data_IF_810529227139
#
_entry.id   IF_810529227139
#
_cell.length_a   1.000
_cell.length_b   1.000
_cell.length_c   1.000
_cell.angle_alpha   90.00
_cell.angle_beta   90.00
_cell.angle_gamma   90.00
#
_symmetry.space_group_name_H-M   'P 1'
#
loop_
_entity.id
_entity.type
_entity.pdbx_description
1 polymer ?
#
# COMPACT_ATOMS: atom_id res chain seq x y z
N UNK A 1 3.99 -22.14 -28.01
CA UNK A 1 4.26 -23.65 -28.78
C UNK A 1 5.48 -24.18 -27.72
N UNK A 2 6.92 -23.98 -27.71
CA UNK A 2 8.01 -24.78 -27.13
C UNK A 2 7.83 -24.42 -25.40
N UNK A 3 7.44 -23.49 -24.75
CA UNK A 3 7.26 -23.37 -23.81
C UNK A 3 5.74 -24.53 -22.81
N UNK A 4 5.02 -24.77 -23.96
CA UNK A 4 3.98 -25.16 -23.42
C UNK A 4 4.13 -27.21 -23.83
N UNK A 5 4.76 -27.16 -24.96
CA UNK A 5 5.83 -28.64 -25.34
C UNK A 5 6.57 -29.19 -23.85
N UNK A 6 7.45 -28.23 -23.11
CA UNK A 6 8.00 -28.57 -21.76
C UNK A 6 7.41 -28.72 -20.76
N UNK A 7 6.12 -27.99 -20.30
CA UNK A 7 5.39 -27.88 -19.35
C UNK A 7 4.48 -29.37 -19.31
N UNK A 8 4.66 -30.13 -20.22
CA UNK A 8 4.06 -31.32 -20.34
C UNK A 8 5.13 -32.35 -20.27
N UNK A 9 6.05 -32.43 -20.05
CA UNK A 9 7.24 -33.55 -19.54
C UNK A 9 7.42 -33.71 -18.24
N UNK A 10 7.77 -34.32 -17.65
CA UNK A 10 7.93 -35.11 -16.13
C UNK A 10 9.35 -34.27 -15.76
N UNK A 11 9.98 -33.39 -16.39
CA UNK A 11 11.51 -32.70 -16.09
C UNK A 11 11.17 -31.63 -15.70
N UNK A 12 11.23 -31.32 -14.39
CA UNK A 12 11.29 -30.15 -14.14
C UNK A 12 12.11 -29.16 -13.80
N UNK A 13 13.41 -29.83 -14.02
CA UNK A 13 14.87 -28.47 -14.33
C UNK A 13 14.38 -27.87 -16.17
N UNK A 14 13.96 -28.60 -17.02
CA UNK A 14 13.49 -28.31 -18.46
C UNK A 14 12.21 -27.51 -18.02
N UNK A 15 11.32 -27.09 -17.02
CA UNK A 15 10.54 -26.44 -16.64
C UNK A 15 10.74 -24.98 -16.68
N UNK A 16 11.70 -25.48 -15.48
CA UNK A 16 12.37 -23.84 -14.71
C UNK A 16 13.07 -23.29 -16.26
N UNK A 17 14.17 -23.59 -16.61
CA UNK A 17 14.78 -23.19 -17.74
C UNK A 17 14.22 -22.53 -19.14
N UNK A 18 13.08 -23.54 -19.27
CA UNK A 18 12.14 -22.39 -19.99
C UNK A 18 11.28 -21.59 -19.87
N UNK A 19 10.55 -21.88 -18.43
CA UNK A 19 10.63 -20.16 -17.80
C UNK A 19 11.22 -19.09 -17.43
N UNK A 20 12.57 -19.40 -17.26
CA UNK A 20 13.57 -18.31 -17.01
C UNK A 20 13.81 -17.73 -18.54
N UNK A 21 13.75 -18.58 -19.53
CA UNK A 21 14.16 -18.48 -20.63
C UNK A 21 13.19 -17.41 -21.22
N UNK A 22 12.17 -17.64 -20.94
CA UNK A 22 10.70 -17.66 -21.38
C UNK A 22 10.84 -15.76 -20.83
N UNK A 23 11.19 -15.42 -19.20
CA UNK A 23 10.88 -14.42 -18.02
C UNK A 23 12.47 -13.66 -19.17
N UNK A 24 13.27 -13.91 -19.30
CA UNK A 24 14.55 -13.42 -20.04
C UNK A 24 14.01 -12.40 -21.36
N UNK A 25 13.37 -13.47 -22.23
CA UNK A 25 12.76 -12.56 -23.60
C UNK A 25 11.75 -11.53 -23.37
N UNK A 26 10.71 -12.57 -22.41
CA UNK A 26 9.59 -10.83 -21.81
C UNK A 26 10.21 -9.79 -21.30
N UNK A 27 11.50 -9.83 -20.76
CA UNK A 27 11.77 -8.55 -19.87
C UNK A 27 12.56 -7.69 -21.02
N UNK A 28 13.48 -8.22 -22.20
CA UNK A 28 14.25 -7.88 -22.99
C UNK A 28 13.94 -7.31 -24.24
N UNK A 29 12.40 -7.81 -24.21
CA UNK A 29 12.11 -7.38 -25.55
C UNK A 29 11.78 -6.10 -25.93
N UNK A 30 12.59 -5.22 -26.66
CA UNK A 30 12.12 -3.80 -26.81
C UNK A 30 10.52 -3.54 -27.03
N UNK A 31 10.21 -2.40 -27.22
CA UNK A 31 9.06 -1.75 -26.72
C UNK A 31 8.26 -2.26 -28.44
N UNK A 32 8.75 -1.61 -29.63
CA UNK A 32 8.55 -1.75 -30.84
C UNK A 32 8.08 -2.91 -31.55
N UNK A 33 9.04 -4.04 -30.59
CA UNK A 33 8.63 -5.11 -31.26
C UNK A 33 7.38 -6.52 -30.80
N UNK A 34 6.21 -6.45 -31.27
CA UNK A 34 4.82 -7.06 -30.39
C UNK A 34 5.81 -8.42 -30.76
N UNK A 35 5.60 -8.99 -29.76
CA UNK A 35 5.75 -10.72 -29.24
C UNK A 35 4.50 -11.27 -29.61
N UNK A 36 3.78 -10.54 -29.12
CA UNK A 36 2.30 -11.48 -29.27
C UNK A 36 1.44 -10.37 -30.00
N UNK A 37 1.36 -11.16 -31.59
CA UNK A 37 0.58 -10.18 -32.48
C UNK A 37 -0.64 -10.45 -32.71
N UNK A 38 -1.33 -11.51 -32.15
CA UNK A 38 -3.07 -11.61 -31.30
C UNK A 38 -3.33 -11.91 -30.46
N UNK A 39 -4.98 -11.74 -29.82
CA UNK A 39 -5.23 -11.90 -28.51
C UNK A 39 -5.18 -13.21 -28.00
N UNK A 40 -5.41 -14.70 -29.32
CA UNK A 40 -5.08 -15.79 -29.17
C UNK A 40 -3.50 -16.34 -28.28
N UNK A 41 -2.83 -15.65 -29.21
CA UNK A 41 -1.50 -15.94 -28.91
C UNK A 41 -1.09 -15.32 -27.28
N UNK A 42 -1.59 -14.06 -26.84
CA UNK A 42 -1.72 -13.66 -25.75
C UNK A 42 -2.37 -14.71 -24.77
N UNK A 43 -3.28 -15.38 -25.19
CA UNK A 43 -4.31 -16.20 -24.07
C UNK A 43 -3.71 -17.83 -24.04
N UNK A 44 -2.88 -17.92 -25.04
CA UNK A 44 -2.12 -19.24 -24.83
C UNK A 44 -1.25 -19.24 -23.93
N UNK A 45 -0.44 -17.68 -23.91
CA UNK A 45 1.10 -17.80 -22.94
C UNK A 45 0.08 -17.63 -21.67
N UNK A 46 -0.63 -17.08 -21.18
CA UNK A 46 -1.26 -16.93 -20.18
C UNK A 46 -1.33 -17.86 -19.56
N UNK A 47 -2.47 -19.12 -20.63
CA UNK A 47 -2.69 -20.21 -20.15
C UNK A 47 -1.43 -21.01 -19.72
N UNK A 48 -0.50 -20.98 -20.29
CA UNK A 48 0.61 -22.10 -19.86
C UNK A 48 1.45 -21.75 -18.58
N UNK A 49 1.45 -19.93 -18.79
CA UNK A 49 2.25 -19.25 -17.06
C UNK A 49 1.08 -19.70 -16.08
N UNK A 50 -0.15 -19.50 -16.36
CA UNK A 50 -1.05 -20.37 -14.90
C UNK A 50 -1.02 -21.41 -14.60
N UNK A 51 -1.12 -22.67 -15.49
CA UNK A 51 -0.31 -23.87 -15.62
C UNK A 51 0.92 -23.80 -14.77
N UNK A 52 1.92 -23.28 -14.92
CA UNK A 52 2.99 -23.32 -14.57
C UNK A 52 3.41 -22.89 -12.87
N UNK A 53 2.62 -21.58 -12.37
CA UNK A 53 2.84 -21.17 -11.09
C UNK A 53 2.00 -21.95 -10.04
N UNK A 54 0.96 -22.84 -11.07
CA UNK A 54 -0.19 -23.86 -10.06
C UNK A 54 1.04 -25.06 -9.89
N UNK A 55 2.17 -25.12 -10.68
CA UNK A 55 3.30 -26.46 -10.17
C UNK A 55 3.59 -26.42 -8.93
N UNK A 56 3.63 -28.16 -8.65
CA UNK A 56 3.79 -28.26 -6.94
C UNK A 56 5.19 -27.68 -6.70
N UNK A 57 6.42 -28.11 -7.82
CA UNK A 57 7.31 -27.27 -7.82
C UNK A 57 7.95 -26.07 -7.17
N UNK A 58 8.07 -25.55 -6.16
CA UNK A 58 8.01 -24.08 -5.82
C UNK A 58 8.95 -23.10 -5.98
N UNK A 59 10.25 -23.79 -6.94
CA UNK A 59 11.29 -23.39 -8.33
C UNK A 59 10.13 -23.08 -9.43
N UNK A 60 10.14 -23.65 -9.90
CA UNK A 60 9.55 -23.88 -11.55
C UNK A 60 7.79 -23.16 -11.42
N UNK A 61 7.63 -22.77 -10.04
CA UNK A 61 6.43 -21.72 -9.88
C UNK A 61 6.97 -20.20 -9.73
N UNK A 62 8.36 -19.96 -9.11
CA UNK A 62 9.17 -18.67 -8.54
C UNK A 62 9.36 -18.38 -9.92
N UNK A 63 10.03 -19.24 -11.14
CA UNK A 63 10.68 -18.60 -12.18
C UNK A 63 9.34 -17.94 -13.34
N UNK A 64 7.72 -18.91 -12.77
CA UNK A 64 6.83 -18.60 -13.84
C UNK A 64 5.90 -17.25 -13.02
N UNK A 65 6.10 -16.75 -12.04
CA UNK A 65 6.12 -15.56 -11.18
C UNK A 65 6.63 -14.56 -12.06
N UNK A 66 8.09 -14.70 -11.95
CA UNK A 66 9.19 -13.53 -12.54
C UNK A 66 8.71 -13.60 -14.68
N UNK A 67 8.04 -14.31 -14.99
CA UNK A 67 7.37 -14.35 -16.39
C UNK A 67 6.35 -13.88 -16.68
N UNK A 68 5.38 -13.86 -15.36
CA UNK A 68 3.79 -13.71 -15.48
C UNK A 68 4.29 -12.19 -14.72
N UNK A 69 5.44 -11.46 -14.24
CA UNK A 69 5.59 -9.97 -13.96
C UNK A 69 5.70 -9.53 -15.13
N UNK A 70 6.50 -10.27 -16.09
CA UNK A 70 7.37 -9.50 -17.41
C UNK A 70 6.11 -9.56 -18.66
N UNK A 71 5.21 -10.96 -18.35
CA UNK A 71 4.37 -10.79 -19.06
C UNK A 71 3.32 -9.75 -19.14
N UNK A 72 2.59 -8.82 -18.12
CA UNK A 72 1.83 -8.06 -17.71
C UNK A 72 2.24 -6.87 -17.97
N UNK A 73 3.27 -6.58 -18.74
CA UNK A 73 3.96 -5.14 -19.89
C UNK A 73 3.13 -5.03 -20.51
N UNK A 74 2.15 -3.73 -20.65
CA UNK A 74 1.83 -3.00 -21.79
C UNK A 74 1.69 -3.68 -23.11
N UNK A 75 3.10 -3.61 -23.47
CA UNK A 75 3.23 -4.10 -24.78
C UNK A 75 3.21 -5.68 -24.93
N UNK A 76 3.40 -6.31 -24.29
CA UNK A 76 2.94 -7.45 -24.36
C UNK A 76 1.01 -7.97 -24.31
N UNK A 77 0.74 -6.85 -23.98
CA UNK A 77 -1.19 -6.99 -23.69
C UNK A 77 -1.58 -6.12 -25.02
N UNK A 78 -1.18 -5.29 -25.50
CA UNK A 78 -1.75 -4.25 -26.45
C UNK A 78 -2.36 -5.07 -27.79
N UNK A 79 -2.37 -6.62 -27.62
CA UNK A 79 -3.08 -6.83 -28.48
C UNK A 79 -4.40 -7.20 -28.38
N UNK A 80 -5.36 -6.59 -29.47
CA UNK A 80 -6.62 -6.25 -29.56
C UNK A 80 -7.30 -7.26 -30.09
N UNK A 81 -8.65 -8.10 -29.39
CA UNK A 81 -9.04 -6.81 -28.24
C UNK A 81 -8.30 -7.71 -26.43
N UNK A 82 -7.99 -6.68 -25.98
CA UNK A 82 -7.00 -7.09 -24.73
C UNK A 82 -8.20 -7.58 -23.77
N UNK A 83 -7.45 -8.86 -23.23
CA UNK A 83 -8.32 -9.72 -22.54
C UNK A 83 -7.99 -10.06 -21.20
N UNK A 84 -9.17 -9.26 -20.43
CA UNK A 84 -8.89 -8.70 -19.20
C UNK A 84 -10.15 -9.95 -18.34
N UNK A 85 -10.38 -10.97 -18.63
CA UNK A 85 -11.11 -12.12 -17.92
C UNK A 85 -9.85 -12.59 -17.88
N UNK A 86 -8.86 -13.08 -18.44
CA UNK A 86 -7.38 -13.76 -18.96
C UNK A 86 -6.64 -13.87 -17.85
N UNK A 87 -6.29 -12.10 -17.68
CA UNK A 87 -5.52 -11.46 -16.74
C UNK A 87 -6.14 -11.33 -15.67
N UNK A 88 -7.62 -11.26 -14.96
CA UNK A 88 -7.72 -11.49 -13.93
C UNK A 88 -7.60 -12.95 -13.16
N UNK A 89 -7.69 -14.47 -13.92
CA UNK A 89 -7.60 -15.50 -14.21
C UNK A 89 -6.19 -15.65 -13.55
N UNK A 90 -5.03 -15.02 -14.29
CA UNK A 90 -3.74 -15.14 -14.09
C UNK A 90 -2.76 -14.50 -12.81
N UNK A 91 -3.75 -13.44 -12.64
CA UNK A 91 -3.18 -12.71 -10.75
C UNK A 91 -4.18 -13.29 -10.15
N UNK A 92 -5.05 -14.06 -10.87
CA UNK A 92 -5.68 -14.94 -9.19
C UNK A 92 -5.07 -15.85 -9.05
N UNK A 93 -4.47 -17.05 -9.94
CA UNK A 93 -4.11 -18.16 -9.74
C UNK A 93 -2.46 -17.47 -9.32
N UNK A 94 -1.71 -16.74 -9.31
CA UNK A 94 -0.59 -16.07 -8.63
C UNK A 94 -0.66 -16.14 -7.47
N UNK A 95 -2.01 -15.09 -6.66
CA UNK A 95 -2.02 -14.36 -5.65
C UNK A 95 -2.60 -15.65 -4.74
N UNK A 96 -3.13 -16.38 -5.41
CA UNK A 96 -3.84 -18.19 -4.64
C UNK A 96 -2.94 -18.73 -4.18
N UNK A 97 -2.01 -18.99 -4.91
CA UNK A 97 -0.58 -19.87 -5.04
C UNK A 97 0.36 -19.23 -3.77
N UNK A 98 0.76 -18.23 -3.93
CA UNK A 98 1.41 -17.49 -2.83
C UNK A 98 0.54 -17.55 -1.33
N UNK A 99 -0.72 -16.91 -1.20
CA UNK A 99 -1.77 -17.45 -0.25
C UNK A 99 -1.98 -18.73 0.25
N UNK A 100 -1.77 -19.95 -0.34
CA UNK A 100 -1.85 -20.94 -0.09
C UNK A 100 -0.20 -21.75 0.91
N UNK A 101 0.87 -20.74 0.27
CA UNK A 101 1.82 -21.33 0.94
C UNK A 101 2.31 -20.40 1.99
N UNK A 102 1.13 -19.54 2.26
CA UNK A 102 1.02 -18.51 3.58
C UNK A 102 0.20 -19.22 4.75
N UNK A 103 -0.36 -20.10 3.84
CA UNK A 103 -1.27 -20.71 4.96
C UNK A 103 -0.62 -22.02 5.40
N UNK A 104 0.21 -22.53 4.79
CA UNK A 104 0.90 -23.82 5.65
C UNK A 104 2.24 -23.49 6.93
N UNK A 105 1.39 -23.98 7.79
CA UNK A 105 2.39 -23.44 9.45
C UNK A 105 3.75 -24.20 8.95
N UNK A 106 4.36 -23.55 9.54
CA UNK A 106 6.26 -23.50 9.73
C UNK A 106 6.28 -24.52 10.61
N UNK A 107 5.26 -25.66 11.46
CA UNK A 107 5.06 -26.22 12.18
C UNK A 107 5.61 -27.72 11.92
N UNK A 108 6.79 -27.75 11.56
CA UNK A 108 7.27 -29.20 11.27
C UNK A 108 8.39 -29.12 12.52
N UNK A 109 8.20 -30.08 13.53
CA UNK A 109 9.05 -30.04 14.88
C UNK A 109 9.68 -31.53 14.28
N UNK A 110 11.15 -31.51 13.80
CA UNK A 110 11.92 -32.61 13.94
C UNK A 110 12.56 -32.32 15.28
N UNK A 111 12.20 -33.98 15.88
CA UNK A 111 12.69 -34.22 16.86
C UNK A 111 14.18 -33.94 17.43
N UNK A 112 14.90 -32.68 17.61
CA UNK A 112 16.44 -32.58 17.66
C UNK A 112 16.74 -31.46 17.31
N UNK A 113 18.22 -30.54 18.09
CA UNK A 113 18.28 -29.07 18.08
C UNK A 113 18.84 -28.23 16.70
N UNK A 114 18.75 -28.74 15.58
CA UNK A 114 18.54 -28.51 14.68
C UNK A 114 17.72 -27.65 13.55
N UNK A 115 16.75 -27.35 14.30
CA UNK A 115 15.54 -26.58 14.14
C UNK A 115 15.31 -25.24 13.76
N UNK A 116 16.26 -24.28 14.30
CA UNK A 116 16.08 -22.74 13.97
C UNK A 116 16.69 -22.60 12.38
N UNK A 117 17.69 -23.05 11.96
CA UNK A 117 17.96 -22.70 10.73
C UNK A 117 17.58 -22.95 9.40
N UNK A 118 16.43 -23.84 9.73
CA UNK A 118 15.44 -24.72 8.94
C UNK A 118 14.29 -23.38 8.43
N UNK A 119 13.77 -23.18 9.78
CA UNK A 119 13.06 -22.02 9.65
C UNK A 119 13.02 -21.01 9.32
N UNK A 120 14.70 -20.12 9.87
CA UNK A 120 14.51 -18.63 8.71
C UNK A 120 14.67 -19.20 7.69
N UNK A 121 15.12 -20.32 6.82
CA UNK A 121 15.51 -20.60 5.33
C UNK A 121 14.28 -20.55 5.07
N UNK A 122 13.17 -21.17 5.23
CA UNK A 122 11.82 -21.80 5.06
C UNK A 122 11.42 -19.99 4.69
N UNK A 123 11.53 -19.17 5.76
CA UNK A 123 10.97 -17.37 5.99
C UNK A 123 11.49 -16.69 4.80
N UNK A 124 12.75 -16.62 4.51
CA UNK A 124 13.62 -16.07 3.33
C UNK A 124 12.92 -16.90 1.95
N UNK A 125 12.72 -17.96 1.50
CA UNK A 125 11.81 -18.80 0.48
C UNK A 125 10.72 -18.31 0.41
N UNK A 126 10.00 -18.32 1.66
CA UNK A 126 8.39 -17.55 1.35
C UNK A 126 8.00 -16.23 1.22
N UNK A 127 9.15 -15.31 2.01
CA UNK A 127 9.54 -13.67 1.68
C UNK A 127 9.94 -13.43 0.13
N UNK A 128 10.53 -14.41 -0.47
CA UNK A 128 11.34 -14.11 -1.94
C UNK A 128 10.10 -14.43 -3.04
N UNK A 129 9.15 -15.27 -2.28
CA UNK A 129 8.03 -15.71 -3.34
C UNK A 129 7.15 -14.94 -3.20
N UNK A 130 7.15 -14.36 -1.93
CA UNK A 130 5.57 -13.05 -1.60
C UNK A 130 6.29 -12.36 -2.68
N UNK A 131 7.59 -11.95 -2.69
CA UNK A 131 8.36 -10.28 -3.08
C UNK A 131 7.72 -10.72 -5.01
N UNK A 132 8.33 -12.00 -5.79
CA UNK A 132 8.04 -12.35 -6.67
C UNK A 132 6.45 -12.04 -7.02
N UNK A 133 5.76 -12.33 -6.07
CA UNK A 133 4.30 -12.41 -6.59
C UNK A 133 3.32 -10.99 -6.20
N UNK A 134 4.20 -10.28 -5.70
CA UNK A 134 3.83 -8.81 -5.32
C UNK A 134 4.46 -7.66 -6.54
N UNK A 135 5.43 -8.47 -7.04
CA UNK A 135 5.89 -7.48 -8.11
C UNK A 135 5.12 -7.89 -9.67
N UNK A 136 4.52 -9.28 -9.61
CA UNK A 136 3.79 -9.14 -10.46
C UNK A 136 2.15 -8.73 -10.40
N UNK A 137 2.10 -8.62 -9.45
CA UNK A 137 0.55 -7.72 -9.20
C UNK A 137 0.89 -6.45 -9.09
N UNK A 138 1.97 -5.87 -9.08
CA UNK A 138 2.10 -4.26 -9.13
C UNK A 138 2.17 -4.00 -10.61
N UNK A 139 2.63 -5.45 -11.38
CA UNK A 139 2.90 -4.54 -12.80
C UNK A 139 1.30 -4.86 -13.39
N UNK A 140 0.36 -5.70 -12.51
CA UNK A 140 -1.07 -5.96 -13.36
C UNK A 140 -1.62 -4.57 -12.81
N UNK A 141 -1.16 -4.14 -11.59
CA UNK A 141 -2.04 -2.63 -11.11
C UNK A 141 -0.95 -1.42 -12.12
N UNK A 142 0.32 -1.45 -12.60
CA UNK A 142 0.54 -0.10 -13.80
C UNK A 142 0.09 -0.60 -14.75
N UNK A 143 -0.36 -2.08 -15.47
CA UNK A 143 -1.17 -2.10 -16.96
C UNK A 143 -2.36 -2.03 -16.94
N UNK A 144 -3.10 -1.76 -15.70
CA UNK A 144 -4.45 -0.91 -15.70
C UNK A 144 -3.93 0.84 -15.79
N UNK A 145 -3.46 1.21 -15.25
CA UNK A 145 -3.08 2.44 -15.28
C UNK A 145 -2.64 2.96 -16.25
N UNK A 146 -1.84 2.29 -17.14
CA UNK A 146 -1.21 2.95 -18.43
C UNK A 146 -2.48 2.53 -19.46
N UNK A 147 -3.50 1.43 -19.01
CA UNK A 147 -4.43 0.80 -20.34
C UNK A 147 -5.57 2.50 -20.30
N UNK A 148 -5.81 3.09 -18.58
CA UNK A 148 -6.78 3.90 -18.84
C UNK A 148 -6.16 5.01 -19.63
N UNK A 149 -4.93 5.51 -20.13
CA UNK A 149 -5.22 6.07 -21.18
C UNK A 149 -5.16 5.90 -22.72
N UNK A 150 -5.79 4.74 -22.77
CA UNK A 150 -5.56 4.18 -24.14
C UNK A 150 -7.44 3.78 -24.52
N UNK A 151 -8.25 4.46 -25.09
CA UNK A 151 -9.38 4.53 -25.49
C UNK A 151 -10.08 3.04 -26.23
N UNK A 152 -8.75 2.45 -27.29
CA UNK A 152 -8.92 1.37 -27.86
C UNK A 152 -8.98 0.02 -26.56
N UNK A 153 -8.50 0.45 -25.53
CA UNK A 153 -8.38 -0.66 -24.32
C UNK A 153 -9.34 -0.69 -23.20
N UNK A 154 -10.10 0.00 -24.02
CA UNK A 154 -11.27 0.36 -22.76
C UNK A 154 -12.16 -1.26 -21.99
N UNK A 155 -12.56 -0.93 -23.16
CA UNK A 155 -13.63 -2.43 -23.55
C UNK A 155 -13.39 -3.24 -25.02
N UNK A 156 -13.86 -4.34 -24.86
CA UNK A 156 -13.60 -5.12 -26.38
C UNK A 156 -14.84 -4.97 -27.37
N UNK A 157 -14.02 -4.39 -28.66
CA UNK A 157 -14.69 -3.47 -29.58
C UNK A 157 -15.91 -3.73 -30.34
N UNK A 158 -15.70 -5.75 -30.26
CA UNK A 158 -16.66 -6.49 -30.66
C UNK A 158 -17.87 -6.87 -29.74
N UNK A 159 -17.77 -6.22 -28.81
CA UNK A 159 -18.86 -5.93 -27.89
C UNK A 159 -20.16 -5.39 -28.35
N UNK A 160 -21.67 -6.38 -28.36
CA UNK A 160 -22.47 -5.73 -28.48
C UNK A 160 -23.05 -4.39 -27.81
N UNK A 161 -23.83 -3.13 -28.61
CA UNK A 161 -24.14 -2.49 -27.27
C UNK A 161 -25.08 -2.69 -26.37
N UNK A 162 -26.12 -3.68 -27.00
CA UNK A 162 -27.09 -4.25 -26.07
C UNK A 162 -26.83 -5.38 -24.69
N UNK A 163 -25.26 -5.61 -24.84
CA UNK A 163 -24.45 -6.85 -24.19
C UNK A 163 -24.11 -6.68 -23.18
N UNK A 164 -23.88 -7.13 -21.76
CA UNK A 164 -23.20 -6.79 -20.57
C UNK A 164 -21.45 -6.77 -20.66
N UNK A 165 -20.85 -6.11 -20.58
CA UNK A 165 -19.92 -5.59 -20.99
C UNK A 165 -19.02 -5.93 -19.85
N UNK A 166 -18.41 -7.33 -19.79
CA UNK A 166 -18.44 -8.07 -19.08
C UNK A 166 -16.27 -8.19 -18.83
N UNK A 167 -16.16 -8.01 -19.92
CA UNK A 167 -14.72 -7.90 -20.35
C UNK A 167 -13.87 -6.33 -20.19
N UNK A 168 -13.76 -5.62 -19.36
CA UNK A 168 -13.47 -4.35 -19.29
C UNK A 168 -12.26 -3.99 -18.34
N UNK A 169 -12.11 -2.69 -18.81
CA UNK A 169 -10.65 -2.30 -17.62
C UNK A 169 -11.21 -2.07 -16.04
N UNK A 170 -12.29 -1.26 -16.43
CA UNK A 170 -13.26 -1.07 -15.26
C UNK A 170 -12.87 -2.22 -14.32
N UNK A 171 -13.96 -3.52 -14.91
CA UNK A 171 -14.01 -4.90 -13.86
C UNK A 171 -12.88 -5.48 -13.79
N UNK A 172 -11.75 -5.40 -14.90
CA UNK A 172 -9.91 -5.40 -13.88
C UNK A 172 -9.50 -4.79 -13.10
N UNK A 173 -9.98 -3.90 -13.44
CA UNK A 173 -9.83 -2.65 -11.96
C UNK A 173 -10.28 -2.88 -10.37
N UNK A 174 -11.06 -2.86 -10.88
CA UNK A 174 -12.34 -3.06 -9.74
C UNK A 174 -11.76 -5.23 -9.12
N UNK A 175 -11.59 -5.82 -9.67
CA UNK A 175 -10.72 -6.53 -9.55
C UNK A 175 -9.49 -7.00 -8.70
N UNK A 176 -8.72 -6.47 -9.58
CA UNK A 176 -7.68 -5.95 -8.59
C UNK A 176 -7.50 -5.07 -7.28
N UNK A 177 -8.66 -4.42 -7.11
CA UNK A 177 -8.97 -3.61 -5.95
C UNK A 177 -9.23 -4.93 -4.45
N UNK A 178 -10.46 -5.56 -5.15
CA UNK A 178 -10.97 -6.63 -4.35
C UNK A 178 -9.79 -8.06 -4.34
N UNK A 179 -9.14 -8.34 -5.06
CA UNK A 179 -8.09 -9.17 -5.07
C UNK A 179 -6.81 -8.78 -3.60
N UNK A 180 -6.64 -7.20 -4.10
CA UNK A 180 -5.98 -6.93 -2.98
C UNK A 180 -6.42 -7.00 -1.33
N UNK A 181 -7.74 -6.56 -1.47
CA UNK A 181 -8.29 -6.56 -0.13
C UNK A 181 -8.22 -8.19 0.77
N UNK A 182 -8.85 -9.14 0.03
CA UNK A 182 -8.88 -10.08 0.06
C UNK A 182 -7.90 -11.67 0.15
N UNK A 183 -6.92 -11.16 -0.60
CA UNK A 183 -5.76 -11.73 -0.58
C UNK A 183 -4.72 -11.32 -0.25
N UNK A 184 -4.36 -9.98 -0.83
CA UNK A 184 -3.04 -9.54 -0.94
C UNK A 184 -2.40 -8.97 0.30
N UNK A 185 -3.16 -8.12 0.98
CA UNK A 185 -3.50 -7.64 2.17
C UNK A 185 -3.01 -8.65 3.75
N UNK A 186 -4.17 -9.94 4.16
CA UNK A 186 -4.06 -11.10 4.74
C UNK A 186 -2.69 -11.37 4.78
N UNK A 187 -2.16 -11.89 3.22
CA UNK A 187 -1.04 -12.48 2.96
C UNK A 187 0.49 -11.88 3.73
N UNK A 188 0.25 -10.66 3.23
CA UNK A 188 1.56 -9.64 3.67
C UNK A 188 1.57 -9.30 5.34
N UNK A 189 0.35 -9.11 5.97
CA UNK A 189 -0.03 -9.07 7.06
C UNK A 189 0.28 -9.95 7.85
N UNK A 190 0.03 -11.34 7.27
CA UNK A 190 0.76 -12.56 8.12
C UNK A 190 2.24 -13.06 7.83
N UNK A 191 3.04 -12.39 6.92
CA UNK A 191 4.14 -12.45 6.52
C UNK A 191 4.81 -11.28 7.58
N UNK A 192 4.72 -10.25 7.75
CA UNK A 192 4.97 -8.98 8.58
C UNK A 192 4.66 -9.40 9.86
N UNK A 193 4.24 -10.30 10.91
CA UNK A 193 3.98 -11.29 12.27
C UNK A 193 5.06 -11.96 11.78
N UNK A 194 5.53 -12.49 10.91
CA UNK A 194 6.64 -13.68 11.00
C UNK A 194 8.25 -13.01 10.92
N UNK A 195 8.31 -11.89 9.84
CA UNK A 195 9.44 -11.54 9.47
C UNK A 195 9.01 -10.06 8.54
N UNK A 196 10.19 -9.72 8.26
CA UNK A 196 10.02 -7.96 7.75
C UNK A 196 11.03 -7.79 6.57
N UNK A 197 10.88 -7.39 5.90
CA UNK A 197 11.48 -7.18 5.06
C UNK A 197 11.17 -6.16 4.23
N UNK A 198 12.24 -5.07 4.02
CA UNK A 198 11.86 -3.19 3.27
C UNK A 198 11.19 -3.96 2.18
N UNK A 199 12.26 -4.29 0.80
CA UNK A 199 11.41 -4.58 -0.26
C UNK A 199 9.74 -4.90 -0.56
N UNK A 200 9.43 -6.21 0.15
CA UNK A 200 8.37 -6.65 0.39
C UNK A 200 7.40 -5.45 0.88
N UNK A 201 7.70 -4.85 1.98
CA UNK A 201 6.66 -3.65 2.16
C UNK A 201 6.74 -2.60 1.28
N UNK A 202 7.64 -1.99 0.58
CA UNK A 202 7.58 -1.21 -0.41
C UNK A 202 6.94 -1.87 -1.97
N UNK A 203 6.82 -2.98 -2.19
CA UNK A 203 6.24 -3.13 -3.33
C UNK A 203 4.59 -3.11 -2.66
N UNK A 204 4.39 -3.46 -1.56
CA UNK A 204 3.32 -3.66 -1.19
C UNK A 204 2.46 -2.25 -1.12
N UNK A 205 2.99 -1.40 -0.34
CA UNK A 205 2.91 -0.35 -0.09
C UNK A 205 2.49 0.60 -1.60
N UNK A 206 3.65 0.40 -2.56
CA UNK A 206 3.72 0.93 -4.17
C UNK A 206 2.21 0.20 -4.55
N UNK A 207 1.49 -1.01 -4.51
CA UNK A 207 0.32 -1.49 -5.01
C UNK A 207 -0.64 -0.87 -4.26
N UNK A 208 -0.77 -0.52 -2.94
CA UNK A 208 -2.04 -0.44 -2.32
C UNK A 208 -1.93 1.40 -2.94
N UNK A 209 -0.73 2.15 -3.23
CA UNK A 209 -1.07 3.71 -4.04
C UNK A 209 -1.23 3.47 -5.29
N UNK A 210 -1.31 2.42 -5.65
CA UNK A 210 -1.64 2.70 -6.95
C UNK A 210 -2.94 2.16 -7.44
N UNK A 211 -3.51 1.20 -6.53
CA UNK A 211 -5.17 0.92 -6.47
C UNK A 211 -6.22 2.42 -5.96
N UNK A 212 -5.22 3.23 -5.09
CA UNK A 212 -5.91 4.94 -5.33
C UNK A 212 -6.24 5.43 -6.07
N UNK A 213 -5.56 5.26 -7.96
CA UNK A 213 -5.32 5.60 -8.76
C UNK A 213 -6.07 4.95 -9.79
N UNK A 214 -6.23 3.76 -9.80
CA UNK A 214 -6.98 3.24 -10.46
C UNK A 214 -8.57 2.82 -10.34
N UNK A 215 -8.89 2.90 -9.13
CA UNK A 215 -9.92 2.81 -8.97
C UNK A 215 -10.27 3.75 -7.89
N UNK A 216 -10.36 5.14 -8.35
CA UNK A 216 -10.46 6.70 -7.30
C UNK A 216 -12.03 6.84 -6.72
N UNK A 217 -13.12 5.75 -7.52
CA UNK A 217 -14.77 6.13 -6.72
C UNK A 217 -14.61 4.97 -5.33
N UNK A 218 -13.65 4.00 -5.29
CA UNK A 218 -13.75 3.76 -4.03
C UNK A 218 -12.28 3.97 -3.35
N UNK A 219 -11.78 5.03 -3.64
CA UNK A 219 -10.69 5.21 -2.52
C UNK A 219 -11.15 5.98 -1.21
N UNK A 220 -12.31 6.53 -0.83
CA UNK A 220 -12.77 6.35 0.12
C UNK A 220 -12.97 5.75 1.25
N UNK A 221 -13.69 4.67 0.64
CA UNK A 221 -14.27 3.53 1.33
C UNK A 221 -12.92 2.66 1.70
N UNK A 222 -11.92 2.81 0.50
CA UNK A 222 -10.49 1.83 1.06
C UNK A 222 -9.95 2.60 1.66
N UNK A 223 -9.65 3.29 1.78
CA UNK A 223 -8.88 4.99 2.96
C UNK A 223 -9.56 4.74 3.99
N UNK A 224 -10.98 4.34 4.52
CA UNK A 224 -11.16 3.99 5.72
C UNK A 224 -10.98 2.83 6.10
N UNK A 225 -11.10 1.85 5.40
CA UNK A 225 -10.79 0.50 5.46
C UNK A 225 -9.54 0.25 6.08
N UNK A 226 -8.46 0.92 5.54
CA UNK A 226 -7.30 0.44 5.56
C UNK A 226 -6.61 1.57 7.18
N UNK A 227 -7.47 2.56 7.10
CA UNK A 227 -6.99 2.98 8.44
C UNK A 227 -7.79 2.60 10.06
N UNK A 228 -8.85 1.68 9.05
CA UNK A 228 -9.63 1.22 10.50
C UNK A 228 -9.02 0.01 11.02
N UNK A 229 -8.12 -0.87 10.07
CA UNK A 229 -7.22 -1.89 9.40
C UNK A 229 -6.07 -1.60 10.76
N UNK A 230 -5.39 -0.31 10.93
CA UNK A 230 -4.33 -0.10 11.36
C UNK A 230 -3.30 0.09 10.27
N UNK A 231 -3.48 1.12 9.19
CA UNK A 231 -2.51 1.41 8.06
C UNK A 231 -1.33 2.54 8.45
N UNK A 232 -2.04 3.45 9.40
CA UNK A 232 -1.28 4.85 9.55
C UNK A 232 -0.51 4.30 10.90
N UNK A 233 -0.35 3.65 11.58
CA UNK A 233 0.53 3.03 12.66
C UNK A 233 2.12 2.11 11.64
N UNK A 234 1.00 1.44 10.86
CA UNK A 234 1.58 -0.05 10.36
C UNK A 234 3.06 1.10 9.42
N UNK A 235 2.35 2.29 8.47
CA UNK A 235 3.42 3.26 7.63
C UNK A 235 4.07 3.89 8.49
N UNK A 236 4.20 4.09 10.12
CA UNK A 236 4.62 4.82 10.79
C UNK A 236 5.89 4.17 11.37
N UNK A 237 5.36 2.92 11.58
CA UNK A 237 6.37 1.94 12.30
C UNK A 237 7.39 1.10 11.35
N UNK A 238 6.93 0.87 9.76
CA UNK A 238 7.90 0.49 9.00
C UNK A 238 8.96 1.83 8.61
N UNK A 239 8.37 2.95 8.73
CA UNK A 239 9.52 4.01 8.76
C UNK A 239 10.65 4.46 10.00
N UNK A 240 9.99 4.25 11.05
CA UNK A 240 10.78 4.27 12.17
C UNK A 240 11.50 3.08 12.74
N UNK A 241 11.21 2.09 11.98
CA UNK A 241 12.26 0.56 11.91
C UNK A 241 13.61 0.69 11.11
N UNK A 242 12.92 1.27 9.86
CA UNK A 242 13.84 1.11 8.61
C UNK A 242 14.12 2.45 8.19
N UNK A 243 13.46 3.35 7.64
CA UNK A 243 13.59 4.73 7.31
C UNK A 243 14.91 5.95 7.69
N UNK A 244 15.29 5.39 9.24
CA UNK A 244 16.20 6.22 10.40
C UNK A 244 17.46 6.71 9.30
N UNK A 245 17.66 7.93 9.37
CA UNK A 245 18.92 8.94 8.22
C UNK A 245 18.69 8.19 6.46
N UNK A 246 19.26 8.08 6.13
CA UNK A 246 19.16 8.04 4.84
C UNK A 246 19.20 6.89 4.29
N UNK A 247 18.81 5.61 5.18
CA UNK A 247 18.46 4.33 4.77
C UNK A 247 17.06 3.98 4.00
N UNK A 248 16.81 2.76 3.49
CA UNK A 248 15.63 2.76 2.45
C UNK A 248 14.79 3.57 1.95
N UNK A 249 15.38 4.77 1.39
CA UNK A 249 15.07 6.18 1.02
C UNK A 249 13.52 5.81 0.20
N UNK A 250 13.63 4.67 -1.05
CA UNK A 250 12.36 4.58 -1.66
C UNK A 250 11.70 3.73 -1.03
N UNK A 251 11.55 3.00 0.24
CA UNK A 251 10.48 2.55 1.14
C UNK A 251 10.04 4.04 1.63
N UNK A 252 10.96 5.02 2.27
CA UNK A 252 10.27 6.15 3.21
C UNK A 252 9.69 7.18 2.30
N UNK A 253 9.90 6.89 0.96
CA UNK A 253 8.99 7.63 -0.54
C UNK A 253 7.86 6.90 -0.59
N UNK A 254 8.09 5.62 -0.39
CA UNK A 254 6.39 5.23 -0.81
C UNK A 254 5.04 5.39 0.35
N UNK A 255 6.08 5.50 1.60
CA UNK A 255 5.41 5.03 2.97
C UNK A 255 4.80 6.34 3.00
N UNK A 256 5.54 7.85 2.55
CA UNK A 256 4.87 9.00 2.92
C UNK A 256 4.39 9.35 1.70
N UNK A 257 4.42 8.60 0.62
CA UNK A 257 3.06 8.70 -0.52
C UNK A 257 2.14 8.11 0.02
N UNK A 258 2.03 6.90 0.01
CA UNK A 258 0.85 6.04 0.83
C UNK A 258 0.11 6.93 1.84
N UNK A 259 0.97 7.51 3.00
CA UNK A 259 0.47 8.25 3.90
C UNK A 259 -0.75 9.59 3.52
N UNK A 260 0.02 10.30 2.52
CA UNK A 260 -0.53 11.21 1.78
C UNK A 260 -1.42 11.04 1.09
N UNK A 261 -1.84 10.06 0.47
CA UNK A 261 -3.16 9.99 -0.33
C UNK A 261 -4.01 9.41 0.58
N UNK A 262 -3.97 8.47 1.47
CA UNK A 262 -4.90 8.05 2.76
C UNK A 262 -5.59 9.30 3.51
N UNK A 263 -4.33 10.09 3.85
CA UNK A 263 -4.90 11.51 4.57
C UNK A 263 -5.77 12.61 4.03
N UNK A 264 -5.21 12.61 2.66
CA UNK A 264 -5.98 13.21 2.11
C UNK A 264 -7.67 13.08 1.45
N UNK A 265 -7.40 11.56 1.49
CA UNK A 265 -8.80 10.90 1.30
C UNK A 265 -9.25 10.60 2.44
N UNK A 266 -9.08 10.81 3.49
CA UNK A 266 -10.12 10.63 4.68
C UNK A 266 -10.09 11.85 5.41
N UNK A 267 -9.08 12.78 4.95
CA UNK A 267 -10.10 14.48 5.26
C UNK A 267 -10.84 14.70 3.98
N UNK A 268 -11.14 14.62 3.11
CA UNK A 268 -11.84 14.78 2.03
C UNK A 268 -13.05 14.28 2.17
N UNK A 269 -13.47 13.16 2.91
CA UNK A 269 -14.35 12.83 2.83
C UNK A 269 -15.48 13.55 3.94
N UNK A 270 -16.63 13.73 3.53
CA UNK A 270 -17.80 14.44 4.03
C UNK A 270 -18.11 13.59 5.37
N UNK A 271 -17.76 14.62 6.11
CA UNK A 271 -18.19 14.23 7.75
C UNK A 271 -19.04 15.07 8.02
N UNK A 272 -19.89 14.81 9.34
CA UNK A 272 -20.75 15.49 9.90
C UNK A 272 -20.62 16.97 9.47
N UNK A 273 -19.35 17.30 9.60
CA UNK A 273 -19.12 18.96 9.85
C UNK A 273 -18.63 19.46 8.77
N UNK A 274 -19.23 18.85 7.17
CA UNK A 274 -18.66 18.92 6.24
C UNK A 274 -17.63 18.66 5.94
N UNK A 275 -17.11 18.75 4.67
CA UNK A 275 -15.61 18.40 3.76
C UNK A 275 -15.03 20.26 4.40
N UNK A 276 -13.51 20.43 4.63
CA UNK A 276 -12.52 21.37 4.70
C UNK A 276 -12.93 22.01 3.08
N UNK A 277 -12.46 23.67 3.64
CA UNK A 277 -12.43 24.08 2.30
C UNK A 277 -11.28 23.76 0.97
N UNK A 278 -11.38 24.40 -0.02
CA UNK A 278 -10.46 23.69 -0.92
C UNK A 278 -9.06 24.04 -0.78
N UNK A 279 -9.18 25.67 -0.32
CA UNK A 279 -8.12 26.24 0.60
C UNK A 279 -7.55 25.88 1.42
N UNK A 280 -8.04 24.86 2.33
CA UNK A 280 -7.32 24.09 4.29
C UNK A 280 -7.29 22.93 3.26
N UNK A 281 -7.66 22.35 2.45
CA UNK A 281 -7.30 21.08 1.62
C UNK A 281 -5.65 21.22 0.54
N UNK A 282 -5.55 22.60 0.25
CA UNK A 282 -4.43 22.42 -0.01
C UNK A 282 -3.13 22.90 0.70
N UNK A 283 -3.77 23.60 1.75
CA UNK A 283 -2.45 23.89 2.85
C UNK A 283 -2.25 22.39 3.72
N UNK A 284 -3.26 21.81 3.63
CA UNK A 284 -2.53 20.37 4.25
C UNK A 284 -1.61 19.78 3.41
N UNK A 285 -2.71 19.55 2.40
CA UNK A 285 -1.54 18.84 1.24
C UNK A 285 -0.11 19.14 0.89
N UNK A 286 0.22 20.38 1.19
CA UNK A 286 1.38 20.80 1.24
C UNK A 286 2.41 20.28 2.60
N UNK A 287 1.67 20.66 3.99
CA UNK A 287 2.07 20.78 5.03
C UNK A 287 2.54 18.87 5.15
N UNK A 288 1.56 17.56 4.47
CA UNK A 288 2.01 16.48 4.17
C UNK A 288 3.11 16.12 3.13
N UNK A 289 3.01 17.15 2.29
CA UNK A 289 3.97 16.51 0.92
C UNK A 289 5.26 16.83 1.98
N UNK A 290 5.34 17.61 2.11
CA UNK A 290 6.82 18.69 3.18
C UNK A 290 7.49 17.50 4.41
N UNK A 291 6.00 17.29 5.42
CA UNK A 291 6.55 16.50 6.96
C UNK A 291 6.31 15.31 6.73
N UNK A 292 5.96 14.91 5.72
CA UNK A 292 5.49 12.91 6.04
C UNK A 292 7.20 12.28 5.34
N UNK A 293 8.38 12.63 4.34
CA UNK A 293 9.44 12.32 4.15
C UNK A 293 10.69 12.65 5.40
N UNK A 294 10.17 13.12 6.26
CA UNK A 294 11.16 13.87 7.46
C UNK A 294 10.32 13.14 9.11
N UNK A 295 9.40 12.14 8.90
CA UNK A 295 8.64 11.55 10.11
C UNK A 295 9.65 10.21 10.13
N UNK A 296 10.68 9.81 10.56
CA UNK A 296 11.01 8.29 11.03
C UNK A 296 11.07 8.32 12.19
N UNK A 297 9.87 8.63 13.32
CA UNK A 297 10.18 8.51 14.42
C UNK A 297 8.82 7.47 14.88
N UNK A 298 9.14 6.81 16.33
CA UNK A 298 8.18 6.04 16.58
C UNK A 298 6.93 6.79 17.51
N UNK A 299 6.00 6.09 17.68
CA UNK A 299 4.92 6.84 18.59
C UNK A 299 5.54 7.18 19.99
N UNK A 300 5.96 7.21 20.48
CA UNK A 300 6.58 8.57 21.62
C UNK A 300 7.90 9.04 21.53
N UNK A 301 8.30 9.20 20.30
CA UNK A 301 9.34 9.88 19.95
C UNK A 301 8.65 11.10 19.36
N UNK A 302 7.83 10.51 18.54
CA UNK A 302 6.82 11.78 17.71
C UNK A 302 5.82 12.49 18.95
N UNK A 303 5.87 11.29 19.67
CA UNK A 303 5.31 12.25 21.49
C UNK A 303 5.73 13.78 21.44
N UNK A 304 7.35 12.74 21.91
CA UNK A 304 8.22 13.78 22.51
C UNK A 304 8.26 15.34 21.93
N UNK A 305 8.70 14.95 20.36
CA UNK A 305 8.81 15.85 19.40
C UNK A 305 7.40 16.98 19.26
N UNK A 306 6.07 16.15 19.38
CA UNK A 306 5.13 17.16 19.35
C UNK A 306 5.17 17.65 20.69
N UNK A 307 5.46 17.70 22.01
CA UNK A 307 5.61 18.10 23.16
C UNK A 307 7.01 18.83 22.99
N UNK A 308 7.51 19.13 22.13
CA UNK A 308 8.60 20.26 22.72
C UNK A 308 8.05 21.47 22.73
N UNK A 309 8.92 22.12 23.57
CA UNK A 309 8.60 23.50 23.36
C UNK A 309 9.55 24.68 22.90
N UNK A 310 10.82 24.17 23.07
CA UNK A 310 12.01 24.98 22.62
C UNK A 310 11.36 25.83 21.68
N UNK A 311 12.54 26.84 21.04
CA UNK A 311 12.00 27.96 20.05
C UNK A 311 11.94 26.56 18.71
N UNK A 312 11.20 26.27 17.71
CA UNK A 312 11.52 25.31 16.88
C UNK A 312 11.27 26.05 15.64
N UNK A 313 12.01 25.95 14.79
CA UNK A 313 12.62 26.46 13.54
C UNK A 313 11.07 25.88 13.21
N UNK A 314 11.06 26.71 11.53
CA UNK A 314 9.86 26.28 10.76
C UNK A 314 9.48 24.88 10.18
N UNK A 315 10.48 24.27 9.46
CA UNK A 315 10.76 23.13 9.51
C UNK A 315 10.39 21.85 10.43
N UNK A 316 10.71 22.13 11.70
CA UNK A 316 10.41 21.36 13.02
C UNK A 316 8.91 21.72 13.39
N UNK A 317 8.05 22.99 12.98
CA UNK A 317 7.23 23.45 13.49
C UNK A 317 6.13 22.40 12.75
N UNK A 318 6.43 22.33 11.16
CA UNK A 318 5.85 21.78 10.22
C UNK A 318 5.73 20.50 10.26
N UNK A 319 6.79 19.70 10.87
CA UNK A 319 6.79 18.19 11.15
C UNK A 319 5.91 18.20 12.59
N UNK A 320 5.48 18.59 13.57
CA UNK A 320 4.61 19.32 14.29
C UNK A 320 3.38 18.77 14.28
N UNK A 321 3.33 20.14 13.16
CA UNK A 321 1.56 19.45 12.65
C UNK A 321 1.71 18.31 11.89
N UNK A 322 2.34 17.88 10.95
CA UNK A 322 2.43 16.59 10.02
C UNK A 322 1.79 15.39 11.42
N UNK A 323 2.93 15.31 12.16
CA UNK A 323 2.71 14.56 13.41
C UNK A 323 1.15 14.34 14.01
N UNK A 324 0.91 16.10 14.18
CA UNK A 324 -0.94 16.51 15.13
C UNK A 324 -2.00 15.41 14.20
N UNK A 325 -1.81 15.67 12.82
CA UNK A 325 -2.93 15.32 11.57
C UNK A 325 -2.54 14.18 11.97
N UNK A 326 -1.95 13.36 11.14
CA UNK A 326 -1.50 11.52 11.87
C UNK A 326 -2.07 11.31 12.93
N UNK A 327 -2.26 11.54 14.41
CA UNK A 327 -2.58 11.21 15.49
C UNK A 327 -4.59 11.36 15.56
N UNK A 328 -4.54 12.48 14.81
CA UNK A 328 -5.93 12.85 14.60
C UNK A 328 -6.89 11.82 13.86
N UNK A 329 -5.94 11.76 12.92
CA UNK A 329 -6.13 10.43 11.79
C UNK A 329 -6.69 9.48 12.52
N UNK A 330 -5.41 8.93 12.71
CA UNK A 330 -5.52 7.66 13.68
C UNK A 330 -6.26 7.77 14.61
N UNK A 331 -6.75 8.66 15.42
CA UNK A 331 -7.70 8.65 16.65
C UNK A 331 -9.15 8.47 16.01
N UNK A 332 -9.39 9.27 14.52
CA UNK A 332 -10.71 9.06 14.28
C UNK A 332 -11.27 7.84 13.49
N UNK A 333 -9.98 7.14 13.21
CA UNK A 333 -10.11 5.92 12.54
C UNK A 333 -9.90 4.42 13.60
N UNK A 334 -9.74 4.88 14.81
CA UNK A 334 -9.58 3.73 15.83
C UNK A 334 -7.90 3.56 15.64
N UNK A 335 -7.10 3.54 14.76
CA UNK A 335 -5.92 3.46 14.69
C UNK A 335 -5.28 4.08 15.84
N UNK A 336 -5.61 3.27 17.07
CA UNK A 336 -4.67 4.39 18.50
C UNK A 336 -3.27 3.00 18.48
N UNK A 337 -2.41 4.16 18.59
CA UNK A 337 -1.00 4.29 18.49
C UNK A 337 -0.08 4.54 19.89
N UNK A 338 -0.39 5.67 20.24
CA UNK A 338 -0.02 6.22 21.50
C UNK A 338 -0.96 6.38 22.75
N UNK A 339 -0.86 6.37 24.51
CA UNK A 339 -1.64 6.59 25.15
C UNK A 339 -2.29 7.77 25.08
N UNK A 340 -3.46 7.74 25.65
CA UNK A 340 -4.50 8.91 25.57
C UNK A 340 -4.22 9.93 26.47
N UNK A 341 -3.63 9.52 27.79
CA UNK A 341 -2.60 10.52 28.84
C UNK A 341 -1.46 11.05 28.63
N UNK A 342 -1.05 10.26 27.62
CA UNK A 342 0.37 11.07 26.93
C UNK A 342 -0.27 11.95 25.47
N UNK A 343 -0.72 11.72 24.61
CA UNK A 343 -1.72 12.36 23.75
C UNK A 343 -1.67 14.05 24.30
N UNK A 344 -2.62 13.51 25.19
CA UNK A 344 -3.57 15.13 25.81
C UNK A 344 -2.54 15.80 26.06
N UNK A 345 -0.96 15.54 27.15
CA UNK A 345 -0.14 16.27 27.96
C UNK A 345 0.67 16.82 26.66
N UNK A 346 0.89 16.23 25.22
CA UNK A 346 1.86 16.64 24.47
C UNK A 346 1.42 17.38 23.12
N UNK A 347 -0.36 17.12 23.03
CA UNK A 347 -1.35 18.44 22.83
C UNK A 347 -1.52 19.26 23.09
N UNK A 348 -1.94 19.61 24.86
CA UNK A 348 -1.47 20.68 25.89
C UNK A 348 -0.30 21.23 25.44
N UNK A 349 1.09 20.99 25.23
CA UNK A 349 2.39 21.48 25.55
C UNK A 349 2.44 22.15 24.10
N UNK A 350 1.94 21.29 22.96
CA UNK A 350 2.20 21.99 21.77
C UNK A 350 1.48 23.61 21.35
N UNK A 351 0.15 23.17 21.82
CA UNK A 351 -0.47 24.83 21.85
C UNK A 351 0.23 25.66 23.01
N UNK A 352 0.90 25.52 24.19
CA UNK A 352 1.35 26.54 24.81
C UNK A 352 2.29 27.06 24.08
N UNK A 353 3.42 26.20 23.58
CA UNK A 353 4.34 26.31 22.72
C UNK A 353 4.02 27.30 21.66
N UNK A 354 3.04 27.00 20.95
CA UNK A 354 2.55 28.46 19.72
C UNK A 354 2.05 29.57 20.15
N UNK A 355 1.39 29.29 21.65
CA UNK A 355 0.77 30.55 22.53
C UNK A 355 2.00 31.66 22.65
N UNK A 356 3.39 30.63 23.51
CA UNK A 356 4.31 31.46 23.80
C UNK A 356 5.24 32.18 22.11
N UNK A 357 5.18 31.37 21.45
CA UNK A 357 5.29 32.28 20.08
C UNK A 357 5.16 32.89 19.30
N UNK A 358 3.55 32.91 19.86
CA UNK A 358 2.40 33.74 19.16
C UNK A 358 2.50 33.41 17.22
N UNK A 359 2.10 32.60 17.30
CA UNK A 359 2.24 31.34 15.87
C UNK A 359 0.37 31.19 15.76
N UNK A 360 0.25 31.28 15.02
CA UNK A 360 -1.51 30.84 14.45
C UNK A 360 -1.22 29.69 13.61
N UNK A 361 -1.20 28.67 14.12
CA UNK A 361 -1.52 26.87 12.90
C UNK A 361 -2.35 27.07 11.70
N UNK A 362 -2.45 26.29 10.95
CA UNK A 362 -3.79 25.99 9.63
C UNK A 362 -4.98 25.57 10.12
N UNK A 363 -6.06 26.16 10.07
CA UNK A 363 -7.38 25.98 10.49
C UNK A 363 -7.45 24.51 11.09
N UNK A 364 -6.96 23.52 10.47
CA UNK A 364 -7.15 22.29 10.21
C UNK A 364 -6.64 21.22 11.42
N UNK A 365 -5.45 21.92 11.52
CA UNK A 365 -3.96 21.42 12.78
C UNK A 365 -5.16 22.33 13.81
N UNK A 366 -5.50 23.52 13.68
CA UNK A 366 -6.47 23.79 14.87
C UNK A 366 -7.45 22.92 15.23
N UNK A 367 -8.49 22.38 14.44
CA UNK A 367 -9.42 21.69 14.51
C UNK A 367 -9.26 20.43 15.28
N UNK A 368 -7.96 19.58 14.74
CA UNK A 368 -7.33 18.66 15.05
C UNK A 368 -7.33 18.46 16.63
N UNK A 369 -6.49 19.62 16.73
CA UNK A 369 -5.80 19.72 18.25
C UNK A 369 -7.33 19.87 19.22
N UNK A 370 -8.22 20.59 18.82
CA UNK A 370 -9.10 20.84 19.60
C UNK A 370 -10.20 19.13 19.82
N UNK A 371 -9.94 18.63 18.82
CA UNK A 371 -10.96 17.11 18.58
C UNK A 371 -10.05 16.29 19.91
N UNK A 372 -8.42 16.20 19.65
CA UNK A 372 -7.95 15.57 20.36
C UNK A 372 -8.09 15.74 21.95
N UNK A 373 -7.88 16.85 22.24
CA UNK A 373 -7.87 17.37 23.46
C UNK A 373 -9.22 16.63 24.26
N UNK A 374 -10.37 17.20 23.71
CA UNK A 374 -11.37 16.46 23.81
C UNK A 374 -12.07 15.20 23.93
N UNK A 375 -10.88 14.48 23.13
CA UNK A 375 -11.92 13.27 22.87
C UNK A 375 -10.24 12.35 24.07
N UNK A 376 -9.18 12.89 24.78
CA UNK A 376 -8.08 11.71 25.66
C UNK A 376 -8.51 13.08 26.58
N UNK A 377 -9.44 13.80 26.92
CA UNK A 377 -9.72 13.87 28.43
C UNK A 377 -10.28 12.52 29.38
N UNK A 378 -9.58 12.90 30.05
CA UNK A 378 -10.35 11.50 31.10
C UNK A 378 -11.51 11.91 31.71
N UNK A 379 -13.13 11.25 31.97
CA UNK A 379 -13.79 11.73 33.12
C UNK A 379 -13.70 12.19 34.29
N UNK A 380 -12.80 11.65 35.06
CA UNK A 380 -12.11 11.96 36.14
C UNK A 380 -11.46 13.22 36.32
N UNK A 381 -11.10 13.37 35.46
CA UNK A 381 -9.90 14.71 35.55
C UNK A 381 -10.49 16.09 35.68
N UNK A 382 -11.02 16.69 37.05
CA UNK A 382 -11.74 17.98 37.44
C UNK A 382 -11.10 19.15 36.73
N UNK A 383 -12.01 19.65 35.85
CA UNK A 383 -11.91 21.55 35.74
C UNK A 383 -10.73 22.24 35.92
N UNK A 384 -9.32 21.92 35.74
CA UNK A 384 -8.55 22.80 35.24
C UNK A 384 -8.39 23.51 33.68
N UNK A 385 -9.22 23.07 32.98
CA UNK A 385 -9.23 23.36 31.56
C UNK A 385 -10.29 24.74 31.00
N UNK A 386 -10.49 25.57 31.95
CA UNK A 386 -11.09 26.79 30.95
C UNK A 386 -10.08 27.93 31.21
N UNK A 387 -9.07 27.59 31.05
CA UNK A 387 -7.99 29.08 30.65
C UNK A 387 -7.38 28.66 29.46
N UNK A 388 -7.44 27.63 28.88
CA UNK A 388 -6.82 27.57 27.27
C UNK A 388 -7.64 28.19 26.11
N UNK A 389 -9.33 27.60 26.05
CA UNK A 389 -10.47 28.11 25.14
C UNK A 389 -10.25 29.51 25.75
N UNK A 390 -10.15 30.04 26.99
CA UNK A 390 -10.47 31.88 27.01
C UNK A 390 -9.26 33.00 26.28
N UNK A 391 -7.89 32.38 26.09
CA UNK A 391 -6.83 32.66 25.53
C UNK A 391 -6.34 32.60 24.78
N UNK A 392 -6.85 31.69 23.75
CA UNK A 392 -6.84 31.82 22.22
C UNK A 392 -7.63 32.26 21.60
N UNK A 393 -6.82 33.53 20.84
CA UNK A 393 -7.67 34.28 20.13
C UNK A 393 -8.67 33.69 18.98
N UNK A 394 -8.44 32.76 18.11
CA UNK A 394 -9.03 31.84 17.56
C UNK A 394 -10.75 31.95 17.74
N UNK A 395 -10.82 31.69 19.08
CA UNK A 395 -12.30 31.48 19.17
C UNK A 395 -13.16 32.67 19.68
N UNK A 396 -13.27 33.64 19.10
CA UNK A 396 -14.17 34.87 19.44
C UNK A 396 -14.01 35.60 18.20
N UNK A 397 -14.08 34.77 17.13
CA UNK A 397 -14.44 35.06 16.04
C UNK A 397 -14.83 34.09 14.86
#
# INVERSE_FOLDING_TARGET
>A
RSLQGSLRMNNTELHKQGLLLFAEILTRQPEEIKLFTSSAMCRDAGRALREAVSSPVLEVAAEALKAISAFLRKDHQSALPVLYKELQALVKAMLSRCADLSQTPLNWRPLGHASNRNSERAILRRGKFLLNTLEGFRNACRLAMEFQREPSAQENPFTAPSAEKEDTLEAFSEFLLSACDSLCIPMVMRYWEQATHPAVMEVFLSVLHSLFVIVPHMKEKFSKKLAASSFIRLALELKARFCSGLSHSALNQVCSSFLYYMCISLLSAPEKTGPPSQEELSAVSELLQHGLPQISSRGPESLALLSDRQYVEEAARQRQYCILLLFYLAYIHEDRFVSKTKLFMAVQSFLLSLQDQGERPPLVVFRASVYLLATCQDKDGCLVHCRIFSRIPALSQ
#
